data_IF_822604363599
#
_entry.id   IF_822604363599
#
_cell.length_a   1.000
_cell.length_b   1.000
_cell.length_c   1.000
_cell.angle_alpha   90.00
_cell.angle_beta   90.00
_cell.angle_gamma   90.00
#
_symmetry.space_group_name_H-M   'P 1'
#
loop_
_entity.id
_entity.type
_entity.pdbx_description
1 polymer ?
#
# COMPACT_ATOMS: atom_id res chain seq x y z
N UNK A 1 27.92 5.26 -32.53
CA UNK A 1 28.21 5.16 -31.36
C UNK A 1 28.56 6.64 -30.64
N UNK A 2 27.43 6.52 -29.56
CA UNK A 2 27.35 7.44 -28.50
C UNK A 2 28.73 7.09 -27.59
N UNK A 3 29.18 8.38 -27.29
CA UNK A 3 30.57 8.71 -26.19
C UNK A 3 29.60 8.43 -24.75
N UNK A 4 30.66 7.59 -23.77
CA UNK A 4 30.05 7.37 -22.31
C UNK A 4 29.79 8.01 -22.12
N UNK A 5 30.13 9.54 -22.13
CA UNK A 5 30.00 10.90 -21.49
C UNK A 5 28.47 11.32 -22.24
N UNK A 6 28.54 11.22 -23.43
CA UNK A 6 26.84 11.61 -23.89
C UNK A 6 25.76 10.71 -23.37
N UNK A 7 25.92 9.53 -22.79
CA UNK A 7 24.78 8.25 -22.25
C UNK A 7 24.90 9.54 -20.78
N UNK A 8 26.07 9.58 -20.18
CA UNK A 8 26.38 9.46 -18.62
C UNK A 8 25.11 11.27 -18.75
N UNK A 9 25.71 11.99 -19.73
CA UNK A 9 24.52 13.21 -19.50
C UNK A 9 23.17 13.32 -20.02
N UNK A 10 22.54 12.34 -20.61
CA UNK A 10 21.15 12.16 -20.75
C UNK A 10 20.89 11.51 -20.30
N UNK A 11 21.60 10.60 -19.20
CA UNK A 11 20.84 9.63 -17.90
C UNK A 11 20.87 11.08 -16.88
N UNK A 12 21.60 12.08 -16.53
CA UNK A 12 21.52 13.30 -15.47
C UNK A 12 20.15 13.68 -15.89
N UNK A 13 20.26 13.69 -17.35
CA UNK A 13 18.79 15.07 -17.58
C UNK A 13 17.32 14.65 -17.66
N UNK A 14 17.11 13.34 -17.47
CA UNK A 14 15.99 12.47 -17.26
C UNK A 14 15.69 12.18 -16.07
N UNK A 15 14.45 12.96 -15.36
CA UNK A 15 13.68 12.71 -14.33
C UNK A 15 13.50 11.54 -14.11
N UNK A 16 14.49 10.63 -12.85
CA UNK A 16 14.23 9.17 -12.67
C UNK A 16 12.88 8.80 -12.81
N UNK A 17 12.75 7.53 -13.76
CA UNK A 17 11.53 6.92 -13.58
C UNK A 17 10.54 6.78 -12.88
N UNK A 18 11.32 6.72 -11.71
CA UNK A 18 9.67 6.53 -10.74
C UNK A 18 8.99 8.39 -10.19
N UNK A 19 9.55 9.28 -10.67
CA UNK A 19 8.71 10.53 -10.86
C UNK A 19 7.85 10.96 -12.02
N UNK A 20 8.20 10.32 -12.92
CA UNK A 20 6.63 10.70 -14.08
C UNK A 20 5.69 10.17 -13.37
N UNK A 21 4.59 10.57 -14.40
CA UNK A 21 2.90 10.24 -14.02
C UNK A 21 3.06 8.65 -14.07
N UNK A 22 3.74 7.78 -14.88
CA UNK A 22 3.79 6.62 -14.94
C UNK A 22 4.62 5.81 -13.49
N UNK A 23 5.58 5.93 -13.28
CA UNK A 23 6.28 5.72 -11.74
C UNK A 23 5.25 5.96 -10.69
N UNK A 24 4.56 6.65 -10.20
CA UNK A 24 3.52 6.64 -9.09
C UNK A 24 2.82 5.46 -9.04
N UNK A 25 3.05 5.24 -7.71
CA UNK A 25 1.96 4.01 -7.35
C UNK A 25 0.54 4.43 -7.23
N UNK A 26 -0.39 3.82 -7.49
CA UNK A 26 -1.50 4.16 -7.46
C UNK A 26 -2.43 3.12 -6.82
N UNK A 27 -3.48 2.92 -5.74
CA UNK A 27 -4.03 2.34 -4.82
C UNK A 27 -5.20 1.53 -6.39
N UNK A 28 -5.20 0.12 -6.09
CA UNK A 28 -5.97 -0.25 -6.86
C UNK A 28 -7.23 -0.95 -5.70
N UNK A 29 -8.35 -0.96 -5.93
CA UNK A 29 -9.38 -1.25 -5.39
C UNK A 29 -9.40 -3.04 -5.37
N UNK A 30 -9.03 -3.77 -4.58
CA UNK A 30 -9.50 -5.33 -4.65
C UNK A 30 -10.70 -5.51 -5.20
N UNK A 31 -11.92 -4.75 -4.47
CA UNK A 31 -12.89 -5.15 -4.99
C UNK A 31 -13.68 -4.47 -6.30
N UNK A 32 -12.83 -4.45 -7.48
CA UNK A 32 -13.38 -4.38 -8.30
C UNK A 32 -12.94 -6.07 -9.40
N UNK A 33 -12.83 -6.68 -8.66
CA UNK A 33 -12.33 -8.32 -9.67
C UNK A 33 -14.07 -9.30 -9.39
N UNK A 34 -14.12 -9.79 -10.23
CA UNK A 34 -15.32 -11.04 -10.08
C UNK A 34 -15.47 -11.96 -9.53
N UNK A 35 -15.95 -12.24 -8.53
CA UNK A 35 -16.04 -13.13 -7.47
C UNK A 35 -15.80 -14.86 -7.92
N UNK A 36 -14.30 -15.21 -7.24
CA UNK A 36 -13.32 -15.76 -7.68
C UNK A 36 -12.05 -15.51 -8.15
N UNK A 37 -11.80 -14.27 -8.29
CA UNK A 37 -10.41 -13.85 -8.99
C UNK A 37 -9.65 -13.62 -7.14
N UNK A 38 -9.89 -13.70 -6.14
CA UNK A 38 -9.62 -13.76 -5.37
C UNK A 38 -7.73 -14.04 -4.73
N UNK A 39 -7.16 -13.72 -5.67
CA UNK A 39 -5.64 -14.04 -5.94
C UNK A 39 -4.86 -12.60 -5.77
N UNK A 40 -3.53 -12.96 -4.71
CA UNK A 40 -2.56 -11.86 -4.76
C UNK A 40 -1.80 -11.89 -6.29
N UNK A 41 -1.54 -10.41 -6.54
CA UNK A 41 -1.27 -9.75 -7.80
C UNK A 41 0.73 -10.34 -7.43
N UNK A 42 0.88 -10.77 -8.44
CA UNK A 42 2.40 -11.25 -8.29
C UNK A 42 2.87 -12.74 -7.88
N UNK A 43 1.51 -13.39 -7.23
CA UNK A 43 1.94 -14.83 -6.64
C UNK A 43 1.24 -15.93 -7.48
N UNK A 44 1.76 -16.84 -7.51
CA UNK A 44 1.24 -17.90 -7.89
C UNK A 44 1.49 -19.20 -6.83
N UNK A 45 0.16 -19.42 -6.23
CA UNK A 45 -0.14 -20.25 -5.05
C UNK A 45 0.67 -22.05 -5.76
N UNK A 46 1.47 -22.35 -4.40
CA UNK A 46 1.45 -24.01 -5.07
C UNK A 46 0.32 -24.89 -5.52
N UNK A 47 -0.03 -26.12 -6.13
CA UNK A 47 -0.78 -26.54 -6.63
C UNK A 47 -1.73 -27.23 -5.20
N UNK A 48 -0.68 -27.74 -4.39
CA UNK A 48 -0.93 -28.22 -3.27
C UNK A 48 -1.56 -27.83 -2.07
N UNK A 49 -1.62 -26.14 -2.42
CA UNK A 49 -1.69 -25.25 -1.19
C UNK A 49 -3.87 -25.22 -1.54
N UNK A 50 -3.97 -26.07 -0.48
CA UNK A 50 -5.74 -25.29 -0.45
C UNK A 50 -6.36 -24.05 -0.84
N UNK A 51 -7.42 -23.78 -0.98
CA UNK A 51 -7.95 -22.52 -1.89
C UNK A 51 -8.19 -21.39 -0.38
N UNK A 52 -8.24 -22.79 0.32
CA UNK A 52 -8.43 -21.28 1.70
C UNK A 52 -7.55 -20.87 2.35
N UNK A 53 -5.93 -21.50 2.27
CA UNK A 53 -4.99 -20.90 2.90
C UNK A 53 -3.63 -20.26 1.81
N UNK A 54 -4.63 -19.86 0.83
CA UNK A 54 -4.29 -19.12 -0.20
C UNK A 54 -4.45 -17.43 0.33
N UNK A 55 -2.90 -16.73 0.24
CA UNK A 55 -3.29 -15.34 0.44
C UNK A 55 -3.93 -14.44 -0.67
N UNK A 56 -5.10 -13.83 0.26
CA UNK A 56 -5.79 -12.94 -0.72
C UNK A 56 -5.88 -11.42 -0.99
N UNK A 57 -5.74 -11.08 -1.99
CA UNK A 57 -5.19 -9.53 -1.91
C UNK A 57 -6.25 -8.40 -1.29
N UNK A 58 -5.53 -8.04 -0.14
CA UNK A 58 -6.31 -6.94 0.62
C UNK A 58 -6.15 -5.58 0.15
N UNK A 59 -5.31 -4.86 -0.54
CA UNK A 59 -4.39 -3.91 -1.07
C UNK A 59 -3.40 -3.74 -1.52
N UNK A 60 -3.33 -3.31 -3.11
CA UNK A 60 -2.02 -3.12 -3.91
C UNK A 60 -1.72 -1.85 -4.31
N UNK A 61 -0.82 -1.46 -4.56
CA UNK A 61 -0.05 0.04 -5.46
C UNK A 61 0.24 -0.67 -6.52
N UNK A 62 0.28 -0.22 -7.44
CA UNK A 62 0.87 0.08 -8.77
C UNK A 62 1.16 0.66 -9.66
N UNK A 63 2.27 0.41 -10.37
CA UNK A 63 3.05 1.55 -11.25
C UNK A 63 3.57 0.92 -12.64
N UNK A 64 3.86 1.80 -13.18
CA UNK A 64 4.25 1.26 -14.15
C UNK A 64 5.54 0.19 -14.65
N UNK A 65 6.41 0.49 -12.93
CA UNK A 65 7.59 -0.61 -13.34
C UNK A 65 7.04 -1.93 -12.74
N UNK A 66 6.37 -1.81 -11.92
CA UNK A 66 5.96 -2.90 -10.90
C UNK A 66 4.96 -2.55 -9.83
N UNK A 67 4.62 -3.83 -9.17
CA UNK A 67 3.33 -4.14 -8.17
C UNK A 67 3.85 -4.52 -6.56
N UNK A 68 3.12 -3.33 -6.12
CA UNK A 68 3.65 -4.19 -4.65
C UNK A 68 1.90 -4.31 -3.65
N UNK A 69 2.09 -5.49 -3.74
CA UNK A 69 0.23 -6.23 -3.08
C UNK A 69 0.52 -6.75 -1.86
N UNK A 70 -0.36 -6.75 -1.44
CA UNK A 70 -0.36 -7.43 0.53
C UNK A 70 -1.99 -7.97 0.39
N UNK A 71 -1.56 -9.22 0.50
CA UNK A 71 -2.75 -9.87 0.96
C UNK A 71 -2.54 -10.52 2.23
N UNK A 72 -3.30 -11.38 2.82
CA UNK A 72 -3.66 -12.16 3.87
C UNK A 72 -4.14 -13.14 3.85
N UNK A 73 -3.95 -14.38 4.51
CA UNK A 73 -4.21 -15.59 4.29
C UNK A 73 -5.42 -16.23 5.64
N UNK A 74 -5.81 -17.18 5.81
CA UNK A 74 -7.03 -17.43 6.81
C UNK A 74 -6.14 -17.38 8.26
N UNK A 75 -5.08 -17.99 8.01
CA UNK A 75 -4.17 -18.23 9.54
C UNK A 75 -3.62 -16.67 9.77
N UNK A 76 -4.37 -15.66 9.23
CA UNK A 76 -3.76 -13.80 9.32
C UNK A 76 -2.39 -14.16 9.13
N UNK A 77 -1.74 -14.66 8.19
CA UNK A 77 -0.70 -14.24 8.07
C UNK A 77 -0.06 -13.19 6.49
N UNK A 78 0.18 -12.34 6.59
CA UNK A 78 0.65 -10.79 6.12
C UNK A 78 1.77 -11.58 4.93
N UNK A 79 1.30 -11.46 3.41
CA UNK A 79 2.27 -11.70 2.63
C UNK A 79 2.26 -10.25 1.37
N UNK A 80 3.42 -10.05 1.50
CA UNK A 80 3.81 -8.51 0.68
C UNK A 80 4.53 -9.14 -0.15
N UNK A 81 4.32 -8.18 -1.54
CA UNK A 81 4.84 -8.82 -2.83
C UNK A 81 5.42 -7.54 -3.37
N UNK A 82 6.58 -8.46 -4.07
CA UNK A 82 7.00 -6.88 -4.87
C UNK A 82 7.04 -7.72 -6.17
N UNK A 83 6.68 -7.26 -7.80
CA UNK A 83 7.27 -7.66 -8.37
C UNK A 83 7.28 -6.55 -9.40
N UNK A 84 7.89 -7.36 -10.68
CA UNK A 84 8.07 -6.06 -11.76
C UNK A 84 7.20 -6.18 -12.79
N UNK A 85 6.54 -5.02 -13.24
CA UNK A 85 5.97 -4.89 -14.31
C UNK A 85 6.05 -4.80 -15.42
N UNK A 86 5.56 -4.74 -16.85
CA UNK A 86 6.62 -4.95 -18.28
C UNK A 86 6.42 -3.57 -18.28
N UNK A 87 7.98 -2.79 -18.40
CA UNK A 87 8.23 -2.17 -18.65
C UNK A 87 8.43 -1.49 -20.34
N UNK A 88 7.79 -0.52 -20.88
CA UNK A 88 7.50 0.17 -21.96
C UNK A 88 8.47 0.24 -22.80
N UNK A 89 9.76 0.90 -21.90
CA UNK A 89 11.32 1.05 -22.76
C UNK A 89 12.17 0.17 -22.46
N UNK A 90 11.99 -0.58 -21.57
CA UNK A 90 13.18 -1.83 -21.09
C UNK A 90 12.50 -3.16 -21.94
N UNK A 91 13.54 -3.94 -21.34
CA UNK A 91 13.77 -5.70 -22.03
C UNK A 91 12.22 -5.91 -21.29
N UNK A 92 11.71 -7.12 -22.16
CA UNK A 92 10.52 -7.67 -21.48
C UNK A 92 10.79 -8.28 -20.40
N UNK A 93 10.21 -8.27 -18.77
CA UNK A 93 10.01 -9.09 -17.56
C UNK A 93 10.41 -10.26 -17.47
N UNK A 94 11.00 -10.82 -17.13
CA UNK A 94 10.79 -12.19 -16.85
C UNK A 94 10.00 -12.68 -16.31
N UNK A 95 9.53 -14.29 -16.10
CA UNK A 95 8.55 -14.75 -16.01
C UNK A 95 8.65 -15.01 -14.05
N UNK A 96 9.54 -14.67 -13.74
CA UNK A 96 10.37 -14.77 -12.63
C UNK A 96 10.52 -13.45 -11.97
N UNK A 97 10.76 -12.79 -12.31
CA UNK A 97 10.29 -11.15 -12.33
C UNK A 97 8.52 -10.58 -11.77
N UNK A 98 7.79 -11.63 -12.59
CA UNK A 98 6.45 -10.91 -12.72
C UNK A 98 6.07 -11.57 -11.57
N UNK A 99 6.48 -12.59 -11.18
CA UNK A 99 5.94 -13.46 -9.94
C UNK A 99 6.28 -14.36 -9.50
N UNK A 100 6.49 -14.27 -8.02
CA UNK A 100 6.60 -15.31 -7.28
C UNK A 100 5.70 -16.80 -7.29
N UNK A 101 6.76 -17.98 -8.05
CA UNK A 101 6.13 -19.34 -7.78
C UNK A 101 6.24 -19.57 -6.30
N UNK A 102 5.36 -19.94 -5.75
CA UNK A 102 5.44 -20.49 -4.60
C UNK A 102 5.54 -21.99 -4.39
N UNK A 103 5.70 -23.11 -5.01
CA UNK A 103 5.98 -24.11 -5.92
C UNK A 103 7.90 -24.57 -5.73
N UNK A 104 8.25 -23.57 -5.96
CA UNK A 104 9.78 -23.56 -6.13
C UNK A 104 10.83 -22.46 -5.36
N UNK A 105 10.03 -21.75 -4.66
CA UNK A 105 10.10 -20.48 -3.75
C UNK A 105 10.95 -20.90 -2.51
N UNK A 106 12.08 -20.34 -2.80
CA UNK A 106 13.19 -20.11 -1.44
C UNK A 106 13.28 -19.45 -0.86
N UNK A 107 13.34 -19.50 0.49
CA UNK A 107 13.83 -18.83 1.85
C UNK A 107 14.99 -18.42 1.43
N UNK A 108 15.15 -16.72 1.82
CA UNK A 108 16.35 -16.13 1.83
C UNK A 108 17.24 -16.06 2.56
N UNK A 109 18.25 -17.24 3.19
CA UNK A 109 18.81 -17.17 4.14
C UNK A 109 19.52 -15.82 5.27
N UNK A 110 20.19 -15.52 4.57
CA UNK A 110 21.07 -14.21 4.41
C UNK A 110 20.81 -12.86 4.69
N UNK A 111 19.14 -12.85 5.14
CA UNK A 111 17.96 -11.76 5.54
C UNK A 111 16.94 -12.01 6.96
N UNK A 112 17.10 -11.21 7.66
CA UNK A 112 15.97 -11.93 9.20
C UNK A 112 14.90 -11.58 8.33
N UNK A 113 14.02 -12.30 8.54
CA UNK A 113 12.47 -12.69 8.11
C UNK A 113 12.47 -13.45 6.84
N UNK A 114 11.03 -13.86 6.83
CA UNK A 114 10.51 -15.12 6.21
C UNK A 114 10.22 -14.12 4.43
N UNK A 115 11.90 -14.19 3.65
CA UNK A 115 11.98 -13.61 2.62
C UNK A 115 11.90 -14.84 1.66
N UNK A 116 11.10 -14.93 0.60
CA UNK A 116 11.03 -15.84 -0.15
C UNK A 116 11.21 -15.27 -2.04
N UNK A 117 12.02 -16.13 -2.83
CA UNK A 117 12.28 -15.41 -3.91
C UNK A 117 12.21 -16.81 -5.22
N UNK A 118 12.05 -16.53 -6.22
CA UNK A 118 12.36 -17.93 -7.48
C UNK A 118 14.14 -18.15 -7.44
N UNK A 119 14.01 -19.63 -7.46
CA UNK A 119 15.23 -20.03 -7.06
C UNK A 119 16.25 -20.26 -8.60
N UNK A 120 15.53 -19.62 -9.68
CA UNK A 120 16.60 -19.16 -10.54
C UNK A 120 17.43 -18.07 -10.97
N UNK A 121 16.81 -16.83 -10.03
CA UNK A 121 17.86 -15.83 -10.33
C UNK A 121 17.08 -15.20 -9.16
N UNK A 122 17.32 -15.73 -8.19
CA UNK A 122 17.05 -14.79 -6.58
C UNK A 122 17.19 -13.30 -6.70
N UNK A 123 17.91 -12.67 -7.30
CA UNK A 123 18.46 -11.15 -6.86
C UNK A 123 17.53 -10.26 -8.14
N UNK A 124 16.80 -10.82 -9.27
CA UNK A 124 16.41 -10.35 -10.04
C UNK A 124 14.49 -10.79 -9.99
N UNK A 125 14.43 -12.06 -9.20
CA UNK A 125 12.79 -12.00 -8.83
C UNK A 125 12.27 -11.80 -8.27
N UNK A 126 10.67 -11.82 -8.54
CA UNK A 126 9.73 -11.69 -7.68
C UNK A 126 10.09 -11.77 -5.91
N UNK A 127 9.91 -11.03 -5.22
CA UNK A 127 10.02 -11.11 -4.18
C UNK A 127 8.63 -11.24 -3.22
N UNK A 128 8.30 -12.45 -1.96
CA UNK A 128 7.62 -12.13 -1.09
C UNK A 128 8.18 -12.08 0.08
N UNK A 129 7.42 -11.52 1.05
CA UNK A 129 7.91 -11.00 2.32
C UNK A 129 6.23 -11.77 3.15
N UNK A 130 6.87 -12.85 4.01
CA UNK A 130 5.61 -13.45 4.92
C UNK A 130 5.88 -13.41 6.52
N UNK A 131 5.14 -12.53 6.91
CA UNK A 131 4.75 -12.69 8.80
C UNK A 131 3.84 -13.12 9.08
N UNK A 132 4.02 -14.48 10.26
CA UNK A 132 2.94 -14.97 10.84
C UNK A 132 2.18 -14.29 12.05
N UNK A 133 2.79 -13.07 12.43
CA UNK A 133 2.25 -12.42 13.26
C UNK A 133 1.97 -11.04 12.54
N UNK A 134 1.03 -10.39 13.05
CA UNK A 134 0.79 -8.69 13.15
C UNK A 134 1.97 -7.54 12.71
N UNK A 135 3.22 -7.86 12.15
CA UNK A 135 3.54 -6.98 12.92
C UNK A 135 3.60 -5.35 12.27
N UNK A 136 3.97 -4.74 13.54
CA UNK A 136 3.46 -2.87 13.14
C UNK A 136 4.26 -2.48 11.29
N UNK A 137 3.62 -1.96 10.71
CA UNK A 137 4.00 -1.46 9.50
C UNK A 137 5.50 -0.92 9.40
N UNK A 138 6.03 -0.04 10.49
CA UNK A 138 6.79 0.02 10.67
C UNK A 138 7.61 -0.82 10.65
N UNK A 139 7.61 -2.15 10.95
CA UNK A 139 8.78 -3.03 11.06
C UNK A 139 8.66 -3.69 10.28
N UNK A 140 8.23 -3.76 9.55
CA UNK A 140 7.66 -4.40 7.88
C UNK A 140 8.88 -3.79 7.05
N UNK A 141 8.48 -2.63 7.11
CA UNK A 141 9.36 -1.55 5.68
C UNK A 141 10.77 -1.19 6.47
N UNK A 142 10.92 -1.00 7.71
CA UNK A 142 12.35 -1.86 8.58
C UNK A 142 13.15 -2.60 7.87
N UNK A 143 12.52 -4.04 7.93
CA UNK A 143 12.84 -4.84 7.56
C UNK A 143 13.39 -4.89 5.39
N UNK A 144 11.89 -4.33 4.85
CA UNK A 144 12.49 -4.28 3.43
C UNK A 144 13.78 -3.39 3.31
N UNK A 145 13.77 -1.84 4.04
CA UNK A 145 14.32 -1.28 4.05
C UNK A 145 15.85 -1.93 4.19
N UNK A 146 16.28 -2.62 5.33
CA UNK A 146 17.44 -3.10 5.53
C UNK A 146 17.82 -4.28 4.52
N UNK A 147 17.13 -4.72 3.65
CA UNK A 147 17.28 -5.80 2.63
C UNK A 147 17.46 -4.93 1.72
N UNK A 148 16.88 -4.04 1.50
CA UNK A 148 17.63 -3.28 -0.15
C UNK A 148 19.22 -2.75 0.23
N UNK A 149 19.51 -2.41 1.70
CA UNK A 149 20.78 -2.57 1.29
C UNK A 149 22.17 -3.16 1.42
N UNK A 150 21.31 -4.29 1.70
CA UNK A 150 22.44 -5.62 1.73
C UNK A 150 22.44 -5.78 0.15
N UNK A 151 22.06 -5.30 -0.45
CA UNK A 151 22.34 -5.23 -2.35
C UNK A 151 21.34 -6.82 -2.36
N UNK A 152 20.87 -7.19 -1.74
CA UNK A 152 20.35 -8.75 -1.90
C UNK A 152 19.27 -8.92 -3.11
N UNK A 153 18.68 -7.75 -3.26
CA UNK A 153 17.75 -8.10 -4.14
C UNK A 153 17.49 -6.52 -4.93
N UNK A 154 17.67 -7.33 -6.04
CA UNK A 154 17.74 -5.77 -7.40
C UNK A 154 16.32 -5.42 -7.86
N UNK A 155 15.52 -6.32 -7.53
CA UNK A 155 14.02 -6.03 -8.14
C UNK A 155 13.38 -4.76 -6.82
N UNK A 156 14.12 -4.90 -5.92
CA UNK A 156 13.31 -4.14 -4.94
C UNK A 156 13.92 -3.26 -4.90
N UNK A 157 15.23 -2.37 -5.04
CA UNK A 157 15.66 -1.42 -5.14
C UNK A 157 15.25 -0.52 -6.52
N UNK A 158 14.78 -1.37 -7.65
CA UNK A 158 14.08 -1.19 -8.81
C UNK A 158 12.89 -0.74 -8.75
N UNK A 159 11.79 -1.43 -8.09
CA UNK A 159 10.18 -1.42 -7.97
C UNK A 159 9.91 0.03 -6.77
N UNK A 160 10.77 -0.08 -6.04
CA UNK A 160 10.40 0.53 -4.23
C UNK A 160 11.88 1.22 -4.34
N UNK A 161 12.13 2.65 -4.97
CA UNK A 161 13.25 3.27 -4.90
C UNK A 161 13.05 3.95 -3.79
N UNK A 162 11.80 4.43 -3.31
CA UNK A 162 11.16 5.33 -2.15
C UNK A 162 11.77 4.88 -0.49
N UNK A 163 11.64 3.69 -0.88
CA UNK A 163 12.35 3.20 0.49
C UNK A 163 13.47 3.45 1.12
N UNK A 164 14.38 3.97 -0.37
CA UNK A 164 15.91 4.35 0.29
C UNK A 164 15.42 5.74 -0.04
N UNK A 165 16.01 6.67 0.96
CA UNK A 165 16.24 7.85 1.43
C UNK A 165 17.30 7.90 1.10
N UNK A 166 18.42 7.50 1.49
CA UNK A 166 19.82 7.64 1.84
C UNK A 166 20.83 8.51 1.23
N UNK A 167 20.58 8.32 -0.63
CA UNK A 167 20.98 8.93 -1.29
C UNK A 167 20.94 9.90 -1.63
N UNK A 168 19.67 10.43 -1.52
CA UNK A 168 18.94 12.26 -1.72
C UNK A 168 19.68 13.09 -0.54
N UNK A 169 19.62 12.07 0.83
CA UNK A 169 20.10 13.12 2.29
C UNK A 169 21.65 12.64 1.78
N UNK A 170 22.41 12.32 1.29
CA UNK A 170 23.67 12.14 1.03
C UNK A 170 24.20 13.48 0.43
N UNK A 171 23.21 13.73 -0.94
CA UNK A 171 23.80 14.44 -1.87
C UNK A 171 23.11 16.07 -1.86
N UNK A 172 22.35 15.87 -0.81
CA UNK A 172 21.65 17.32 0.37
C UNK A 172 22.49 17.36 0.59
N UNK A 173 23.39 16.76 1.29
CA UNK A 173 24.35 17.03 2.40
C UNK A 173 25.62 17.97 1.69
N UNK A 174 25.76 17.09 0.85
CA UNK A 174 26.99 17.36 0.19
C UNK A 174 26.98 18.75 -1.09
N UNK A 175 25.62 18.90 -1.15
CA UNK A 175 25.67 19.95 -1.51
C UNK A 175 25.45 21.28 -1.02
N UNK A 176 24.78 20.81 0.42
CA UNK A 176 25.22 22.05 1.24
C UNK A 176 26.59 22.76 1.69
N UNK A 177 27.39 21.45 1.71
CA UNK A 177 28.38 21.85 1.97
C UNK A 177 29.34 22.67 0.49
N UNK A 178 29.14 22.09 -0.26
CA UNK A 178 29.60 22.94 -1.56
C UNK A 178 28.60 24.35 -1.76
N UNK A 179 27.78 24.58 -1.21
CA UNK A 179 26.78 25.85 -1.61
C UNK A 179 27.49 26.89 -0.51
N UNK A 180 28.26 26.26 1.03
CA UNK A 180 28.72 27.16 2.09
C UNK A 180 30.50 27.38 1.66
N UNK A 181 30.88 26.11 0.66
CA UNK A 181 32.12 26.47 -0.04
C UNK A 181 32.03 27.90 -0.82
N UNK A 182 31.18 27.81 -1.70
CA UNK A 182 31.06 29.19 -2.77
C UNK A 182 30.51 30.08 -2.47
N UNK A 183 29.83 29.79 -1.06
CA UNK A 183 29.27 31.49 -0.49
C UNK A 183 30.71 32.28 0.29
N UNK A 184 32.11 31.44 0.89
CA UNK A 184 32.83 31.74 1.41
C UNK A 184 34.35 32.40 0.20
N UNK A 185 34.23 31.38 -1.16
CA UNK A 185 34.71 31.98 -1.85
C UNK A 185 34.39 33.61 -2.90
N UNK A 186 33.02 33.93 -2.92
CA UNK A 186 32.71 35.23 -3.62
C UNK A 186 33.04 35.20 -5.32
N UNK A 187 32.23 36.32 -5.42
CA UNK A 187 32.57 36.58 -6.98
C UNK A 187 31.57 36.06 -7.92
N UNK A 188 31.29 37.11 -8.70
CA UNK A 188 30.09 36.24 -10.07
C UNK A 188 29.71 35.55 -10.62
N UNK A 189 30.74 34.24 -11.18
CA UNK A 189 30.79 32.59 -10.89
C UNK A 189 30.24 32.01 -9.79
N UNK A 190 30.52 31.91 -8.87
CA UNK A 190 30.44 31.36 -7.48
C UNK A 190 29.05 31.86 -7.69
N UNK A 191 28.08 32.52 -7.82
CA UNK A 191 26.95 32.94 -7.69
C UNK A 191 25.95 32.75 -8.78
N UNK A 192 26.31 32.31 -9.89
CA UNK A 192 25.68 31.95 -11.11
C UNK A 192 25.82 30.39 -10.77
N UNK A 193 26.72 29.76 -9.76
CA UNK A 193 26.71 28.36 -9.48
C UNK A 193 25.97 27.70 -8.28
N UNK A 194 25.54 28.99 -7.39
CA UNK A 194 24.69 29.07 -6.35
C UNK A 194 23.39 28.61 -6.67
N UNK A 195 23.08 29.37 -7.88
CA UNK A 195 21.75 29.64 -8.33
C UNK A 195 21.15 27.75 -8.61
N UNK A 196 22.46 27.80 -9.52
CA UNK A 196 22.36 25.92 -10.27
C UNK A 196 21.85 25.33 -8.71
N UNK A 197 22.83 25.27 -8.01
CA UNK A 197 23.09 24.73 -6.45
C UNK A 197 21.82 24.52 -5.62
N UNK A 198 20.69 25.87 -5.73
CA UNK A 198 19.56 25.77 -5.39
C UNK A 198 18.62 25.29 -5.79
N UNK A 199 18.21 25.29 -7.23
CA UNK A 199 17.39 24.57 -8.39
C UNK A 199 17.48 23.16 -7.47
N UNK A 200 18.83 22.57 -7.47
CA UNK A 200 19.16 21.23 -7.66
C UNK A 200 18.89 20.26 -6.18
N UNK A 201 19.16 21.56 -5.30
CA UNK A 201 18.90 21.31 -3.98
C UNK A 201 16.66 20.82 -3.74
N UNK A 202 16.43 21.87 -4.46
CA UNK A 202 14.80 22.11 -4.25
C UNK A 202 14.34 20.88 -4.94
N UNK A 203 15.24 20.58 -6.23
CA UNK A 203 14.61 19.28 -6.87
C UNK A 203 14.42 18.02 -6.01
N UNK A 204 15.80 17.92 -5.44
CA UNK A 204 15.86 16.91 -3.81
C UNK A 204 15.23 16.97 -2.65
N UNK A 205 14.60 17.94 -2.66
CA UNK A 205 13.59 17.90 -1.38
C UNK A 205 12.47 17.86 -1.81
N UNK A 206 12.17 18.26 -3.08
CA UNK A 206 10.79 17.48 -3.80
C UNK A 206 10.95 15.72 -3.80
N UNK A 207 11.96 15.42 -3.66
CA UNK A 207 12.41 13.88 -3.96
C UNK A 207 11.67 13.50 -2.82
N UNK A 208 12.28 13.57 -1.76
CA UNK A 208 12.68 13.28 -0.64
C UNK A 208 11.14 13.29 0.02
N UNK A 209 9.98 14.53 -0.38
CA UNK A 209 8.61 14.54 0.18
C UNK A 209 7.84 13.71 -1.02
N UNK A 210 8.21 13.50 -2.27
CA UNK A 210 7.30 12.58 -3.03
C UNK A 210 7.96 10.87 -2.20
N UNK A 211 9.17 10.24 -2.22
CA UNK A 211 9.04 9.43 -1.49
C UNK A 211 8.90 9.03 0.10
N UNK A 212 8.50 9.98 0.95
CA UNK A 212 8.26 10.20 2.20
C UNK A 212 6.51 9.80 1.47
N UNK A 213 6.12 10.76 1.16
CA UNK A 213 4.43 10.40 0.42
C UNK A 213 4.14 8.82 0.44
N UNK A 214 4.65 8.32 -0.48
CA UNK A 214 4.73 7.11 -1.09
C UNK A 214 5.06 5.78 0.34
N UNK A 215 5.78 6.17 0.71
CA UNK A 215 6.17 5.36 2.10
C UNK A 215 5.41 5.33 3.22
N UNK A 216 4.24 6.74 3.31
CA UNK A 216 2.86 6.79 3.70
C UNK A 216 1.62 6.32 3.24
N UNK A 217 1.45 5.89 2.10
CA UNK A 217 0.68 4.90 1.03
C UNK A 217 0.91 3.62 1.72
N UNK A 218 2.19 3.10 1.81
CA UNK A 218 2.26 1.80 1.84
C UNK A 218 2.13 1.17 3.38
N UNK A 219 2.22 2.10 4.26
CA UNK A 219 2.07 2.02 5.94
C UNK A 219 0.66 1.95 5.79
N UNK A 220 -0.20 2.81 4.96
CA UNK A 220 -1.70 2.62 5.22
C UNK A 220 -2.19 1.32 4.48
N UNK A 221 -1.61 1.20 3.12
CA UNK A 221 -2.12 -0.13 2.54
C UNK A 221 -2.12 -1.15 3.87
N UNK A 222 -0.67 -1.46 4.41
CA UNK A 222 -0.26 -2.45 5.49
C UNK A 222 -1.19 -2.51 6.56
N UNK A 223 -1.68 -1.33 6.88
CA UNK A 223 -3.01 -1.12 8.22
C UNK A 223 -3.69 -1.42 7.66
N UNK A 224 -4.55 -1.04 6.15
CA UNK A 224 -6.10 -1.69 5.44
C UNK A 224 -5.95 -3.30 5.77
N UNK A 225 -4.85 -3.47 5.08
CA UNK A 225 -4.74 -5.33 5.53
C UNK A 225 -4.69 -5.71 6.54
N UNK A 226 -4.32 -5.45 7.69
CA UNK A 226 -4.32 -6.06 8.78
C UNK A 226 -5.46 -5.76 8.77
N UNK A 227 -6.41 -4.63 9.10
CA UNK A 227 -8.16 -4.58 9.44
C UNK A 227 -8.90 -5.32 8.64
N UNK A 228 -8.73 -5.77 7.34
CA UNK A 228 -9.01 -6.85 6.70
C UNK A 228 -9.04 -8.21 7.29
N UNK A 229 -7.75 -8.10 7.26
CA UNK A 229 -7.48 -9.37 8.03
C UNK A 229 -8.15 -10.10 9.57
N UNK A 230 -8.55 -8.95 10.17
CA UNK A 230 -9.14 -8.39 11.17
C UNK A 230 -10.13 -9.40 11.41
N UNK A 231 -11.36 -8.66 10.25
CA UNK A 231 -12.46 -9.05 9.84
C UNK A 231 -12.94 -10.14 9.25
N UNK A 232 -11.71 -10.67 8.35
CA UNK A 232 -11.90 -11.84 8.07
C UNK A 232 -12.08 -13.15 8.81
N UNK A 233 -10.86 -12.80 9.99
CA UNK A 233 -11.03 -13.49 10.80
C UNK A 233 -12.33 -13.47 12.00
N UNK A 234 -13.25 -12.84 12.08
CA UNK A 234 -14.30 -12.49 12.75
C UNK A 234 -13.79 -11.65 14.08
N UNK A 235 -12.88 -10.85 14.37
CA UNK A 235 -12.06 -10.28 15.62
C UNK A 235 -12.61 -8.95 14.98
N UNK A 236 -13.26 -8.66 14.12
CA UNK A 236 -13.88 -7.37 13.97
C UNK A 236 -15.00 -7.70 14.63
N UNK A 237 -15.84 -7.03 15.28
CA UNK A 237 -17.13 -6.29 15.65
C UNK A 237 -17.27 -6.33 14.23
N UNK A 238 -18.90 -5.98 13.57
CA UNK A 238 -18.87 -5.42 12.28
C UNK A 238 -19.35 -3.78 12.41
N UNK A 239 -18.71 -2.75 11.95
CA UNK A 239 -19.10 -1.47 11.82
C UNK A 239 -20.12 -1.42 12.21
N UNK A 240 -20.71 -1.17 13.97
CA UNK A 240 -22.01 -0.43 14.06
C UNK A 240 -22.18 0.46 13.18
N UNK A 241 -22.98 0.23 11.83
CA UNK A 241 -24.07 1.10 10.81
C UNK A 241 -24.42 2.42 11.79
N UNK A 242 -23.41 3.22 12.22
CA UNK A 242 -24.16 4.49 12.11
C UNK A 242 -23.63 5.48 11.27
N UNK A 243 -24.43 5.58 10.15
CA UNK A 243 -24.33 6.11 8.95
C UNK A 243 -25.98 6.47 8.86
N UNK A 244 -26.50 7.56 9.42
CA UNK A 244 -27.73 8.17 9.13
C UNK A 244 -29.16 7.85 8.68
N UNK A 245 -30.03 7.21 9.69
CA UNK A 245 -31.55 7.78 9.51
C UNK A 245 -31.50 9.32 9.65
N UNK A 246 -31.07 10.23 8.95
CA UNK A 246 -31.82 11.41 9.45
C UNK A 246 -32.66 11.98 7.77
N UNK A 247 -33.54 11.79 7.68
CA UNK A 247 -34.32 12.22 7.02
C UNK A 247 -36.19 11.51 7.46
N UNK A 248 -36.91 12.63 8.01
CA UNK A 248 -38.31 12.41 8.45
C UNK A 248 -38.75 11.91 7.12
N UNK A 249 -40.59 11.78 7.38
CA UNK A 249 -41.64 11.24 6.89
C UNK A 249 -42.06 12.20 5.46
N UNK A 250 -42.16 11.94 4.68
CA UNK A 250 -43.02 12.64 3.61
C UNK A 250 -43.93 11.59 2.79
N UNK A 251 -45.20 11.92 2.86
CA UNK A 251 -46.41 10.62 2.72
C UNK A 251 -46.32 10.05 1.33
N UNK A 252 -46.95 9.38 0.65
CA UNK A 252 -48.25 9.10 0.08
C UNK A 252 -48.46 7.69 -0.11
N UNK A 253 -50.08 7.99 0.74
CA UNK A 253 -50.49 6.64 0.44
C UNK A 253 -50.86 6.02 -0.74
N UNK A 254 -51.36 4.91 -0.77
CA UNK A 254 -52.07 4.34 -1.91
C UNK A 254 -53.57 3.92 -0.82
N UNK A 255 -54.88 4.18 -1.23
CA UNK A 255 -56.32 3.19 -0.33
C UNK A 255 -56.48 2.06 -1.87
N UNK A 256 -57.50 1.14 -1.64
CA UNK A 256 -57.87 1.06 -0.25
C UNK A 256 -58.43 -0.29 -0.50
N UNK A 257 -58.68 -1.26 0.50
CA UNK A 257 -60.07 -2.28 0.76
C UNK A 257 -59.99 -2.56 2.00
N UNK A 258 -60.65 -2.16 2.39
CA UNK A 258 -62.58 -3.27 3.14
C UNK A 258 -62.83 -4.31 2.45
N UNK A 259 -63.49 -5.51 3.21
CA UNK A 259 -64.10 -5.04 4.13
C UNK A 259 -64.34 -6.25 5.52
N UNK A 260 -64.39 -6.13 6.31
CA UNK A 260 -65.37 -7.29 7.05
C UNK A 260 -65.54 -6.67 8.64
N UNK A 261 -66.54 -5.83 8.77
CA UNK A 261 -67.81 -5.99 9.67
C UNK A 261 -68.32 -6.87 10.31
N UNK A 262 -68.28 -6.39 11.45
CA UNK A 262 -69.65 -6.90 12.57
C UNK A 262 -69.19 -6.95 13.90
N UNK A 263 -69.70 -7.36 15.23
CA UNK A 263 -69.33 -5.90 15.84
C UNK A 263 -69.62 -6.93 17.63
N UNK A 264 -69.11 -5.29 18.03
CA UNK A 264 -69.71 -5.40 19.32
C UNK A 264 -69.53 -7.27 20.32
N UNK A 265 -69.03 -6.57 21.85
CA UNK A 265 -69.71 -6.54 23.14
C UNK A 265 -68.90 -5.79 24.20
N UNK A 266 -70.05 -5.35 25.23
CA UNK A 266 -69.24 -4.25 25.98
C UNK A 266 -68.71 -5.04 27.50
N UNK A 267 -68.27 -4.40 28.33
CA UNK A 267 -68.44 -4.07 29.42
C UNK A 267 -67.23 -3.32 30.53
N UNK A 268 -68.20 -2.48 31.04
CA UNK A 268 -67.76 -1.78 31.73
C UNK A 268 -67.16 -2.16 33.40
N UNK A 269 -67.43 -1.43 34.33
CA UNK A 269 -66.28 -0.53 35.25
C UNK A 269 -65.65 -0.87 36.24
N UNK A 270 -64.74 -0.26 37.16
CA UNK A 270 -64.77 0.05 38.79
C UNK A 270 -63.44 0.69 38.97
N UNK A 271 -62.65 1.23 39.13
CA UNK A 271 -63.30 2.37 40.02
C UNK A 271 -62.60 2.24 41.42
N UNK A 272 -61.92 3.84 42.11
CA UNK A 272 -61.60 3.86 43.42
C UNK A 272 -59.87 3.47 43.29
N UNK A 273 -59.40 4.91 42.93
CA UNK A 273 -59.68 5.64 44.38
C UNK A 273 -58.26 5.47 45.48
N UNK A 274 -57.46 6.51 45.53
CA UNK A 274 -56.68 6.53 46.20
C UNK A 274 -55.54 7.57 46.09
N UNK A 275 -55.99 8.56 46.95
CA UNK A 275 -55.27 9.88 46.91
C UNK A 275 -53.70 9.51 47.93
N UNK A 276 -52.94 10.15 47.67
CA UNK A 276 -52.20 11.18 48.69
C UNK A 276 -51.77 10.89 49.89
N UNK A 277 -51.02 10.73 51.16
CA UNK A 277 -49.99 11.91 51.20
C UNK A 277 -48.44 11.25 51.24
N UNK A 278 -47.52 12.08 51.13
CA UNK A 278 -47.12 13.07 51.70
C UNK A 278 -46.15 13.14 52.92
N UNK A 279 -45.04 13.13 52.89
CA UNK A 279 -44.01 13.81 54.04
C UNK A 279 -43.35 12.05 54.85
N UNK A 280 -42.16 12.66 54.82
CA UNK A 280 -41.02 13.51 55.56
C UNK A 280 -40.14 13.39 54.56
#
# INVERSE_FOLDING_TARGET
MASFEEKERREEGRKPLWRTSEGRMREVSPLSRREGEDRLTGYEPHPAQEKKDRPREAARLSGSYGDLAVGTDRKKQLTLVVSKRRSREGPAATRDEKALRASGARKMERVRGEFFTNPHDPEQSALAFRSPDKPAPGRMLGQFQRMMHGRAQEVLAEQVPFLDRRPEREALKALGERADDLRARGGAEARAELGALERRRQALRQSLTEKAAQQRKVRLMLQKAREESKRRAGESEPPRRYWLLTAAPAGEEPPPEEPENTPDLPEEPAGDGGERPEKK
#
